data_IF_733682121678
#
_entry.id   IF_733682121678
#
_cell.length_a   1.000
_cell.length_b   1.000
_cell.length_c   1.000
_cell.angle_alpha   90.00
_cell.angle_beta   90.00
_cell.angle_gamma   90.00
#
_symmetry.space_group_name_H-M   'P 1'
#
loop_
_entity.id
_entity.type
_entity.pdbx_description
1 polymer ?
#
# COMPACT_ATOMS: atom_id res chain seq x y z
N UNK A 1 13.61 -5.59 32.63
CA UNK A 1 13.61 -6.59 33.17
C UNK A 1 15.22 -6.10 33.50
N UNK A 2 15.62 -5.61 34.91
CA UNK A 2 16.79 -5.44 35.60
C UNK A 2 17.57 -6.40 36.10
N UNK A 3 18.60 -6.89 35.22
CA UNK A 3 19.21 -7.72 35.96
C UNK A 3 20.88 -6.91 36.31
N UNK A 4 21.02 -6.47 37.24
CA UNK A 4 21.93 -6.33 37.75
C UNK A 4 22.75 -7.41 37.78
N UNK A 5 24.34 -7.54 37.20
CA UNK A 5 25.19 -8.22 37.66
C UNK A 5 26.99 -7.72 37.57
N UNK A 6 26.69 -6.21 38.49
CA UNK A 6 28.03 -6.08 39.21
C UNK A 6 28.30 -6.85 39.73
N UNK A 7 29.40 -7.82 39.06
CA UNK A 7 30.31 -8.62 39.14
C UNK A 7 31.33 -7.38 40.10
N UNK A 8 31.57 -7.92 41.48
CA UNK A 8 32.68 -6.57 42.05
C UNK A 8 33.82 -7.50 41.87
N UNK A 9 35.08 -7.70 41.22
CA UNK A 9 36.32 -8.13 41.12
C UNK A 9 36.62 -7.33 42.62
N UNK A 10 36.36 -8.33 43.47
CA UNK A 10 36.87 -8.54 45.13
C UNK A 10 38.83 -8.80 44.56
N UNK A 11 39.05 -7.97 44.58
CA UNK A 11 40.63 -8.12 44.84
C UNK A 11 41.56 -8.50 45.30
N UNK A 12 41.56 -10.05 45.39
CA UNK A 12 42.37 -10.54 46.59
C UNK A 12 44.08 -9.89 46.32
N UNK A 13 44.45 -9.04 46.75
CA UNK A 13 45.41 -7.45 46.30
C UNK A 13 46.51 -8.56 47.12
N UNK A 14 46.22 -9.82 47.99
CA UNK A 14 47.28 -10.33 48.95
C UNK A 14 48.23 -11.00 48.67
N UNK A 15 48.52 -11.49 47.33
CA UNK A 15 49.16 -12.97 47.03
C UNK A 15 50.19 -12.05 46.12
N UNK A 16 49.89 -11.22 45.61
CA UNK A 16 50.91 -10.78 44.41
C UNK A 16 52.84 -10.39 44.65
N UNK A 17 52.88 -10.42 46.42
CA UNK A 17 54.04 -10.74 47.14
C UNK A 17 54.62 -11.82 47.70
N UNK A 18 54.03 -12.56 47.51
CA UNK A 18 54.72 -13.91 47.95
C UNK A 18 55.64 -14.81 46.53
N UNK A 19 56.66 -14.44 47.13
CA UNK A 19 57.95 -15.63 45.90
C UNK A 19 57.31 -16.77 45.65
N UNK A 20 57.60 -17.18 44.25
CA UNK A 20 56.92 -18.65 43.70
C UNK A 20 57.22 -19.90 45.03
N UNK A 21 56.08 -20.16 45.79
CA UNK A 21 56.59 -21.53 46.02
C UNK A 21 57.94 -22.58 45.91
N UNK A 22 58.23 -22.93 44.47
CA UNK A 22 58.83 -23.20 43.34
C UNK A 22 60.57 -22.90 44.10
N UNK A 23 60.21 -21.38 43.56
CA UNK A 23 61.48 -20.21 43.86
C UNK A 23 61.83 -19.92 45.70
N UNK A 24 61.19 -20.39 46.51
CA UNK A 24 61.45 -20.38 47.80
C UNK A 24 61.88 -22.01 47.93
N UNK A 25 61.30 -22.59 47.50
CA UNK A 25 62.10 -23.88 47.68
C UNK A 25 63.35 -24.46 47.02
N UNK A 26 63.64 -23.54 46.14
CA UNK A 26 65.06 -23.63 45.03
C UNK A 26 65.87 -22.85 46.18
N UNK A 27 65.68 -21.71 46.99
CA UNK A 27 66.16 -20.69 47.90
C UNK A 27 66.67 -21.40 49.06
N UNK A 28 65.47 -22.25 49.77
CA UNK A 28 65.66 -22.94 50.97
C UNK A 28 66.87 -23.71 50.42
N UNK A 29 66.97 -24.48 49.64
CA UNK A 29 67.76 -25.68 49.40
C UNK A 29 69.58 -25.02 48.83
N UNK A 30 69.37 -23.96 48.32
CA UNK A 30 70.63 -23.48 47.70
C UNK A 30 71.42 -22.81 49.19
N UNK A 31 70.67 -22.10 50.60
CA UNK A 31 70.82 -21.11 51.43
C UNK A 31 71.52 -22.44 52.18
N UNK A 32 70.47 -24.11 52.58
CA UNK A 32 70.82 -24.89 53.05
C UNK A 32 72.38 -25.70 52.69
N UNK A 33 72.68 -25.37 51.46
CA UNK A 33 74.21 -25.69 50.74
C UNK A 33 75.48 -24.78 51.13
N UNK A 34 75.07 -23.59 50.90
CA UNK A 34 75.97 -22.00 51.33
C UNK A 34 76.83 -22.82 52.63
N UNK A 35 75.41 -22.61 54.05
CA UNK A 35 75.40 -23.03 55.11
C UNK A 35 76.76 -24.29 55.44
N UNK A 36 76.31 -25.24 54.65
CA UNK A 36 77.48 -26.42 54.85
C UNK A 36 78.98 -26.02 54.17
N UNK A 37 78.76 -25.47 53.07
CA UNK A 37 80.03 -24.35 52.80
C UNK A 37 80.35 -23.77 53.48
N UNK A 38 80.24 -22.77 54.46
CA UNK A 38 80.58 -22.12 55.10
C UNK A 38 80.82 -22.90 56.59
N UNK A 39 80.04 -23.47 56.96
CA UNK A 39 81.05 -24.41 58.07
C UNK A 39 82.76 -25.38 57.80
N UNK A 40 82.49 -25.50 56.25
CA UNK A 40 84.05 -26.38 56.40
C UNK A 40 85.09 -25.60 55.28
N UNK A 41 84.69 -24.14 55.20
CA UNK A 41 85.89 -23.65 54.14
C UNK A 41 85.65 -21.89 54.43
N UNK A 42 85.16 -21.63 55.69
CA UNK A 42 84.71 -20.10 56.21
C UNK A 42 83.78 -19.06 55.40
N UNK A 43 83.25 -18.18 55.53
CA UNK A 43 82.63 -17.36 54.73
C UNK A 43 82.69 -16.41 53.80
N UNK A 44 84.50 -16.21 53.23
CA UNK A 44 85.15 -15.78 52.25
C UNK A 44 84.30 -16.64 50.92
N UNK A 45 84.74 -17.75 50.84
CA UNK A 45 84.33 -18.62 49.67
C UNK A 45 82.69 -17.95 49.12
N UNK A 46 81.64 -17.67 50.08
CA UNK A 46 80.30 -17.80 49.42
C UNK A 46 80.38 -16.01 49.21
N UNK A 47 80.98 -15.22 49.91
CA UNK A 47 80.95 -13.77 49.94
C UNK A 47 80.51 -13.26 48.47
N UNK A 48 81.13 -13.47 47.45
CA UNK A 48 81.00 -13.02 46.34
C UNK A 48 80.42 -13.17 44.92
N UNK A 49 79.68 -14.94 45.46
CA UNK A 49 78.48 -15.71 45.27
C UNK A 49 77.58 -15.34 45.86
N UNK A 50 77.12 -15.15 46.79
CA UNK A 50 76.02 -15.05 47.63
C UNK A 50 75.05 -13.87 47.08
N UNK A 51 75.44 -12.45 46.16
CA UNK A 51 74.67 -11.46 45.64
C UNK A 51 74.14 -12.02 44.02
N UNK A 52 75.28 -13.10 43.60
CA UNK A 52 74.65 -13.86 42.28
C UNK A 52 73.67 -14.11 42.56
N UNK A 53 73.82 -15.37 43.26
CA UNK A 53 72.42 -16.11 43.68
C UNK A 53 71.01 -15.37 44.35
N UNK A 54 71.20 -14.48 44.93
CA UNK A 54 70.40 -13.64 45.65
C UNK A 54 69.62 -12.98 43.82
N UNK A 55 70.55 -12.32 43.30
CA UNK A 55 69.95 -11.87 41.79
C UNK A 55 69.28 -12.73 40.88
N UNK A 56 69.79 -13.77 41.13
CA UNK A 56 69.32 -14.87 39.97
C UNK A 56 67.69 -15.39 40.65
N UNK A 57 67.88 -15.42 41.98
CA UNK A 57 66.33 -15.59 42.65
C UNK A 57 65.43 -14.77 42.26
N UNK A 58 65.65 -13.70 42.49
CA UNK A 58 64.92 -12.24 42.30
C UNK A 58 64.53 -12.26 41.34
N UNK A 59 65.33 -12.51 40.24
CA UNK A 59 65.14 -12.55 38.67
C UNK A 59 64.15 -13.69 38.48
N UNK A 60 63.93 -14.81 38.95
CA UNK A 60 63.45 -15.99 38.38
C UNK A 60 62.21 -15.88 38.78
N UNK A 61 62.27 -15.18 40.03
CA UNK A 61 60.75 -14.61 40.64
C UNK A 61 60.00 -13.46 40.27
N UNK A 62 60.79 -12.22 39.50
CA UNK A 62 59.84 -11.31 38.83
C UNK A 62 59.59 -11.81 37.85
N UNK A 63 60.21 -13.29 36.74
CA UNK A 63 59.75 -13.65 36.01
C UNK A 63 58.50 -14.64 35.95
N UNK A 64 58.44 -15.11 37.03
CA UNK A 64 57.62 -16.15 37.51
C UNK A 64 55.87 -15.05 37.95
N UNK A 65 56.34 -14.23 38.72
CA UNK A 65 55.54 -13.42 38.57
C UNK A 65 54.79 -12.44 37.40
N UNK A 66 55.29 -12.20 36.54
CA UNK A 66 55.19 -11.58 35.15
C UNK A 66 54.06 -12.81 34.63
N UNK A 67 54.81 -13.65 34.47
CA UNK A 67 54.09 -15.44 33.78
C UNK A 67 52.95 -15.11 34.05
N UNK A 68 52.82 -15.15 35.72
CA UNK A 68 50.98 -15.69 36.27
C UNK A 68 50.06 -13.98 35.75
N UNK A 69 50.53 -12.60 35.86
CA UNK A 69 50.10 -11.78 34.66
C UNK A 69 49.61 -12.20 34.15
N UNK A 70 50.37 -12.75 32.92
CA UNK A 70 49.72 -12.70 31.75
C UNK A 70 48.70 -14.06 31.70
N UNK A 71 49.25 -14.74 32.45
CA UNK A 71 47.93 -16.20 32.25
C UNK A 71 46.35 -15.29 32.60
N UNK A 72 46.45 -14.91 34.02
CA UNK A 72 45.28 -13.96 34.15
C UNK A 72 44.99 -13.24 32.71
N UNK A 73 45.75 -12.54 32.08
CA UNK A 73 45.41 -11.62 31.10
C UNK A 73 44.84 -12.71 29.97
N UNK A 74 45.28 -13.33 29.82
CA UNK A 74 44.80 -14.65 28.71
C UNK A 74 44.00 -14.87 29.16
N UNK A 75 43.41 -15.42 30.17
CA UNK A 75 41.81 -15.91 31.05
C UNK A 75 41.01 -14.74 30.48
N UNK A 76 41.28 -13.60 30.81
CA UNK A 76 40.08 -12.45 31.10
C UNK A 76 39.72 -11.98 29.72
N UNK A 77 40.96 -11.97 28.72
CA UNK A 77 40.48 -11.95 27.10
C UNK A 77 39.90 -13.39 26.18
N UNK A 78 40.42 -14.59 26.95
CA UNK A 78 39.24 -15.52 26.80
C UNK A 78 38.08 -15.17 26.84
N UNK A 79 37.35 -14.74 28.31
CA UNK A 79 36.48 -14.54 29.15
C UNK A 79 35.32 -13.77 27.74
N UNK A 80 36.26 -12.33 27.79
CA UNK A 80 35.73 -11.14 26.75
C UNK A 80 35.36 -12.36 25.28
N UNK A 81 36.39 -12.78 24.92
CA UNK A 81 35.98 -13.58 23.22
C UNK A 81 34.67 -14.44 23.70
N UNK A 82 34.61 -15.21 24.57
CA UNK A 82 33.10 -16.27 24.68
C UNK A 82 31.83 -15.13 24.63
N UNK A 83 32.27 -13.84 25.60
CA UNK A 83 31.10 -13.33 25.72
C UNK A 83 30.67 -12.38 24.41
N UNK A 84 31.65 -12.03 23.52
CA UNK A 84 31.42 -11.28 21.91
C UNK A 84 30.89 -12.81 21.56
N UNK A 85 31.61 -13.89 21.18
CA UNK A 85 30.42 -14.56 20.24
C UNK A 85 29.45 -15.14 20.48
N UNK A 86 28.80 -14.95 21.73
CA UNK A 86 27.49 -15.07 22.12
C UNK A 86 26.48 -13.93 21.67
N UNK A 87 27.37 -12.95 21.92
CA UNK A 87 26.52 -11.60 21.40
C UNK A 87 26.75 -11.51 19.73
N UNK A 88 27.35 -11.68 18.91
CA UNK A 88 27.73 -11.91 17.99
C UNK A 88 26.69 -12.95 17.38
N UNK A 89 26.66 -14.04 18.22
CA UNK A 89 25.53 -15.37 17.66
C UNK A 89 23.87 -15.00 18.12
N UNK A 90 23.77 -13.96 19.16
CA UNK A 90 22.40 -13.63 18.96
C UNK A 90 22.09 -12.32 18.10
N UNK A 91 23.18 -11.60 18.03
CA UNK A 91 22.89 -10.61 16.46
C UNK A 91 22.78 -11.39 15.19
N UNK A 92 23.18 -12.24 14.91
CA UNK A 92 23.38 -13.03 13.93
C UNK A 92 21.78 -13.23 13.61
N UNK A 93 21.33 -14.29 14.76
CA UNK A 93 19.89 -14.63 14.66
C UNK A 93 19.17 -13.96 14.19
N UNK A 94 18.81 -12.61 15.10
CA UNK A 94 18.45 -11.09 15.14
C UNK A 94 18.08 -10.99 13.85
N UNK A 95 19.41 -10.76 12.88
CA UNK A 95 19.29 -10.02 12.02
C UNK A 95 18.90 -11.25 10.44
N UNK A 96 18.96 -12.68 10.78
CA UNK A 96 18.19 -13.45 10.01
C UNK A 96 16.80 -13.45 10.42
N UNK A 97 16.58 -13.70 11.26
CA UNK A 97 15.18 -13.44 11.69
C UNK A 97 14.40 -12.07 11.08
N UNK A 98 15.18 -10.60 11.30
CA UNK A 98 14.75 -9.66 10.71
C UNK A 98 14.70 -9.59 8.70
N UNK A 99 15.41 -10.76 8.10
CA UNK A 99 15.44 -10.84 6.66
C UNK A 99 14.11 -11.85 6.51
N UNK A 100 14.13 -12.88 7.25
CA UNK A 100 13.05 -13.80 6.58
C UNK A 100 11.62 -12.53 6.82
N UNK A 101 11.72 -11.85 7.84
CA UNK A 101 10.48 -11.16 8.15
C UNK A 101 9.79 -10.16 6.54
N UNK A 102 11.14 -9.48 6.51
CA UNK A 102 11.17 -8.91 5.50
C UNK A 102 10.90 -9.52 3.67
N UNK A 103 11.41 -10.66 3.62
CA UNK A 103 10.76 -11.56 2.28
C UNK A 103 9.62 -11.78 1.94
N UNK A 104 9.09 -12.19 3.37
CA UNK A 104 7.86 -12.53 3.64
C UNK A 104 6.86 -11.60 3.05
N UNK A 105 6.99 -10.37 3.75
CA UNK A 105 6.39 -9.03 3.20
C UNK A 105 6.46 -8.66 2.06
N UNK A 106 7.68 -8.93 1.17
CA UNK A 106 7.83 -8.37 0.08
C UNK A 106 6.83 -9.27 -0.74
N UNK A 107 7.43 -10.78 -0.47
CA UNK A 107 6.14 -11.69 -1.30
C UNK A 107 4.68 -11.10 -1.30
N UNK A 108 4.02 -10.87 0.28
CA UNK A 108 2.87 -10.49 0.52
C UNK A 108 2.65 -9.13 -0.35
N UNK A 109 3.21 -8.28 -0.12
CA UNK A 109 3.20 -7.30 -1.34
C UNK A 109 3.10 -6.90 -2.70
N UNK A 110 4.11 -8.01 -3.26
CA UNK A 110 3.99 -8.31 -4.39
C UNK A 110 2.70 -9.27 -5.07
N UNK A 111 2.46 -9.95 -4.24
CA UNK A 111 1.21 -10.45 -4.49
C UNK A 111 -0.31 -9.28 -4.08
N UNK A 112 -0.83 -8.96 -3.18
CA UNK A 112 -1.68 -7.52 -3.49
C UNK A 112 -1.22 -6.72 -4.90
N UNK A 113 0.13 -6.40 -4.84
CA UNK A 113 0.12 -5.55 -6.27
C UNK A 113 -0.12 -6.36 -7.34
N UNK A 114 0.25 -7.47 -7.72
CA UNK A 114 -1.06 -8.53 -8.85
C UNK A 114 -1.72 -8.80 -8.83
N UNK A 115 -2.23 -8.77 -7.72
CA UNK A 115 -4.42 -8.56 -7.10
C UNK A 115 -4.44 -7.65 -8.27
N UNK A 116 -4.33 -6.47 -7.40
CA UNK A 116 -4.39 -5.11 -7.78
C UNK A 116 -4.75 -4.85 -9.10
N UNK A 117 -3.39 -4.83 -9.62
CA UNK A 117 -3.60 -4.72 -11.19
C UNK A 117 -4.39 -5.78 -12.05
N UNK A 118 -4.89 -7.24 -11.55
CA UNK A 118 -5.63 -7.79 -12.13
C UNK A 118 -6.92 -7.15 -11.84
N UNK A 119 -7.44 -6.96 -11.03
CA UNK A 119 -8.34 -6.09 -10.25
C UNK A 119 -8.75 -4.31 -11.69
N UNK A 120 -7.56 -4.32 -11.82
CA UNK A 120 -7.58 -2.62 -12.75
C UNK A 120 -8.39 -3.51 -13.81
N UNK A 121 -7.09 -4.18 -14.61
CA UNK A 121 -7.26 -4.68 -16.10
C UNK A 121 -9.07 -5.22 -16.25
N UNK A 122 -9.23 -5.53 -14.95
CA UNK A 122 -10.94 -6.14 -15.64
C UNK A 122 -11.68 -4.42 -15.84
N UNK A 123 -11.74 -3.90 -14.70
CA UNK A 123 -12.25 -2.90 -14.07
C UNK A 123 -12.12 -1.91 -15.31
N UNK A 124 -10.71 -1.76 -16.42
CA UNK A 124 -10.65 -1.01 -17.40
C UNK A 124 -11.69 -1.86 -18.47
N UNK A 125 -11.26 -3.16 -18.76
CA UNK A 125 -11.96 -3.85 -19.86
C UNK A 125 -13.70 -3.73 -19.80
N UNK A 126 -14.04 -3.47 -18.52
CA UNK A 126 -15.49 -3.36 -18.10
C UNK A 126 -16.04 -1.91 -18.81
N UNK A 127 -14.99 -1.05 -18.58
CA UNK A 127 -15.04 0.64 -18.52
C UNK A 127 -15.36 0.56 -19.93
N UNK A 128 -14.26 0.03 -20.82
CA UNK A 128 -14.26 0.20 -22.74
C UNK A 128 -15.49 -0.37 -23.18
N UNK A 129 -16.11 -2.04 -22.43
CA UNK A 129 -17.05 -2.34 -22.95
C UNK A 129 -18.32 -1.10 -22.76
N UNK A 130 -18.71 -0.59 -21.50
CA UNK A 130 -20.11 0.43 -21.09
C UNK A 130 -19.61 1.63 -22.21
N UNK A 131 -18.50 1.94 -22.38
CA UNK A 131 -18.48 3.17 -23.25
C UNK A 131 -18.71 2.94 -24.44
N UNK A 132 -18.18 1.39 -25.49
CA UNK A 132 -18.53 1.15 -26.57
C UNK A 132 -20.31 0.74 -26.35
N UNK A 133 -21.01 0.53 -25.37
CA UNK A 133 -22.36 0.43 -25.65
C UNK A 133 -23.35 1.65 -25.59
N UNK A 134 -22.39 2.66 -24.68
CA UNK A 134 -22.85 4.42 -24.71
C UNK A 134 -22.73 4.81 -26.22
N UNK A 135 -21.54 4.72 -26.99
CA UNK A 135 -21.41 4.99 -28.21
C UNK A 135 -22.57 4.65 -28.93
N UNK A 136 -23.13 2.49 -29.38
CA UNK A 136 -23.86 2.40 -29.73
C UNK A 136 -25.59 2.98 -29.80
N UNK A 137 -25.56 3.40 -28.15
CA UNK A 137 -26.44 4.08 -28.13
C UNK A 137 -26.87 5.63 -28.66
N UNK A 138 -25.84 6.42 -28.43
CA UNK A 138 -25.97 7.59 -28.77
C UNK A 138 -26.05 7.51 -30.70
N UNK A 139 -25.57 6.71 -31.33
CA UNK A 139 -25.40 6.49 -32.92
C UNK A 139 -27.33 6.04 -33.07
N UNK A 140 -28.07 5.42 -31.76
CA UNK A 140 -29.16 4.91 -32.49
C UNK A 140 -30.10 6.32 -32.17
N UNK A 141 -29.96 6.76 -30.99
CA UNK A 141 -30.52 8.17 -30.86
C UNK A 141 -30.50 9.26 -32.04
N UNK A 142 -28.97 9.25 -32.39
CA UNK A 142 -28.78 10.34 -33.53
C UNK A 142 -29.99 9.59 -34.85
N UNK A 143 -29.45 8.49 -35.42
CA UNK A 143 -31.04 7.97 -36.02
C UNK A 143 -32.17 8.06 -35.81
N UNK A 144 -32.88 8.35 -34.65
CA UNK A 144 -34.32 8.30 -34.62
C UNK A 144 -34.03 9.98 -34.86
N UNK A 145 -33.12 11.04 -34.51
CA UNK A 145 -33.88 12.17 -34.15
C UNK A 145 -33.82 12.44 -35.50
N UNK A 146 -32.71 12.29 -36.57
CA UNK A 146 -32.81 12.38 -38.47
C UNK A 146 -34.32 12.19 -38.78
N UNK A 147 -34.59 10.73 -38.18
CA UNK A 147 -36.39 10.42 -38.35
C UNK A 147 -37.40 11.01 -38.12
N UNK A 148 -36.88 12.10 -36.98
CA UNK A 148 -38.11 12.68 -36.17
C UNK A 148 -38.03 14.18 -36.86
N UNK A 149 -36.35 14.27 -37.10
CA UNK A 149 -36.17 15.93 -38.29
C UNK A 149 -36.47 15.75 -39.45
N UNK A 150 -37.03 14.58 -39.91
CA UNK A 150 -37.18 14.29 -41.53
C UNK A 150 -39.32 14.34 -41.05
N UNK A 151 -39.72 13.43 -40.50
CA UNK A 151 -41.21 13.70 -40.29
C UNK A 151 -41.84 15.11 -39.94
N UNK A 152 -40.93 15.60 -39.02
CA UNK A 152 -41.05 17.08 -38.90
C UNK A 152 -41.12 18.01 -40.31
N UNK A 153 -40.29 18.04 -40.72
CA UNK A 153 -39.98 18.72 -42.22
C UNK A 153 -40.99 17.99 -43.33
N UNK A 154 -41.24 17.11 -43.40
CA UNK A 154 -42.83 16.82 -43.99
C UNK A 154 -44.14 17.53 -43.84
N UNK A 155 -44.61 16.83 -41.98
CA UNK A 155 -45.27 17.78 -41.33
C UNK A 155 -46.02 19.34 -42.00
N UNK A 156 -44.41 20.19 -41.52
CA UNK A 156 -44.52 21.82 -42.11
C UNK A 156 -44.89 21.81 -43.64
N UNK A 157 -44.38 21.12 -44.59
CA UNK A 157 -44.72 21.04 -45.97
C UNK A 157 -45.85 20.95 -45.97
N UNK A 158 -46.08 20.30 -45.43
CA UNK A 158 -48.20 19.73 -45.60
C UNK A 158 -48.77 21.09 -45.04
N UNK A 159 -48.73 21.15 -43.63
CA UNK A 159 -49.16 22.42 -43.08
C UNK A 159 -49.05 23.34 -44.11
N UNK A 160 -47.82 23.89 -44.72
CA UNK A 160 -47.67 24.75 -45.73
C UNK A 160 -48.49 25.04 -46.67
N UNK A 161 -48.39 23.49 -47.42
CA UNK A 161 -49.21 23.38 -48.72
C UNK A 161 -51.33 23.77 -48.18
N UNK A 162 -51.23 23.32 -47.18
CA UNK A 162 -52.44 23.46 -46.88
C UNK A 162 -53.20 24.59 -46.33
N UNK A 163 -52.13 25.71 -45.83
CA UNK A 163 -52.45 26.83 -45.69
C UNK A 163 -52.50 27.64 -46.97
N UNK A 164 -51.64 27.50 -47.95
CA UNK A 164 -51.78 28.07 -49.10
C UNK A 164 -53.16 27.57 -49.70
N UNK A 165 -53.27 26.47 -49.71
CA UNK A 165 -54.67 26.35 -50.33
C UNK A 165 -55.98 27.23 -49.67
N UNK A 166 -56.26 27.69 -48.39
CA UNK A 166 -56.85 28.44 -47.79
C UNK A 166 -56.87 29.35 -48.08
N UNK A 167 -55.31 30.17 -48.19
CA UNK A 167 -55.58 31.59 -48.66
C UNK A 167 -55.50 31.37 -50.03
N UNK A 168 -55.39 31.15 -50.83
CA UNK A 168 -55.66 30.95 -52.38
C UNK A 168 -57.47 30.62 -52.61
N UNK A 169 -57.84 29.69 -51.38
CA UNK A 169 -59.56 29.45 -51.97
C UNK A 169 -60.09 30.65 -51.28
N UNK A 170 -59.71 31.86 -50.43
CA UNK A 170 -59.86 33.16 -49.65
C UNK A 170 -59.79 33.83 -50.72
N UNK A 171 -58.86 34.15 -51.72
CA UNK A 171 -58.90 35.28 -52.35
C UNK A 171 -59.07 34.97 -53.80
N UNK A 172 -59.88 33.71 -53.91
CA UNK A 172 -60.95 33.03 -54.78
C UNK A 172 -61.75 33.65 -54.60
N UNK A 173 -62.86 33.95 -53.29
CA UNK A 173 -64.26 34.11 -52.94
C UNK A 173 -64.29 35.59 -52.94
N UNK A 174 -62.97 36.12 -52.81
CA UNK A 174 -63.03 37.51 -52.70
C UNK A 174 -62.67 38.19 -54.18
N UNK A 175 -62.23 37.64 -54.99
CA UNK A 175 -62.58 38.01 -56.44
C UNK A 175 -63.39 37.62 -56.97
N UNK A 176 -64.73 36.35 -56.42
CA UNK A 176 -65.85 36.57 -56.86
C UNK A 176 -66.66 37.44 -56.55
N UNK A 177 -66.77 37.79 -55.30
CA UNK A 177 -67.74 38.93 -54.47
C UNK A 177 -67.43 40.42 -55.26
N UNK A 178 -66.51 40.36 -56.19
CA UNK A 178 -66.47 41.62 -56.37
C UNK A 178 -66.65 41.82 -58.06
N UNK A 179 -66.56 40.24 -58.24
CA UNK A 179 -67.30 40.02 -59.81
C UNK A 179 -68.62 40.13 -59.61
N UNK A 180 -69.87 39.82 -58.87
CA UNK A 180 -70.55 40.42 -58.40
C UNK A 180 -71.18 41.21 -58.50
N UNK A 181 -70.65 42.23 -57.91
CA UNK A 181 -70.53 43.48 -57.28
C UNK A 181 -70.88 44.52 -58.41
N UNK A 182 -70.81 44.04 -59.83
CA UNK A 182 -70.84 45.11 -60.99
C UNK A 182 -72.11 44.58 -61.77
N UNK A 183 -72.96 43.35 -61.37
CA UNK A 183 -73.90 43.88 -62.70
C UNK A 183 -75.19 42.95 -61.71
N UNK A 184 -76.20 44.45 -61.94
CA UNK A 184 -77.63 44.20 -61.45
C UNK A 184 -78.25 42.37 -62.40
N UNK A 185 -78.91 42.02 -62.12
CA UNK A 185 -80.09 40.89 -62.33
C UNK A 185 -80.31 39.56 -61.48
N UNK A 186 -81.38 39.83 -61.18
CA UNK A 186 -81.98 38.36 -60.84
C UNK A 186 -82.11 37.15 -61.03
N UNK A 187 -83.12 36.21 -60.40
CA UNK A 187 -82.47 34.75 -60.32
C UNK A 187 -83.74 33.69 -61.12
N UNK A 188 -82.63 32.97 -61.11
CA UNK A 188 -83.72 31.34 -61.50
C UNK A 188 -82.96 30.20 -61.70
N UNK A 189 -82.77 29.43 -60.88
CA UNK A 189 -83.67 27.58 -60.78
C UNK A 189 -83.35 27.03 -62.18
N UNK A 190 -82.47 25.61 -61.66
CA UNK A 190 -82.54 24.84 -62.23
C UNK A 190 -81.83 23.13 -61.64
N UNK A 191 -83.08 23.01 -61.20
CA UNK A 191 -82.90 21.74 -60.53
C UNK A 191 -82.33 20.67 -60.70
N UNK A 192 -81.38 19.92 -60.26
CA UNK A 192 -81.43 18.38 -60.52
C UNK A 192 -80.99 17.44 -59.65
N UNK A 193 -82.18 16.82 -58.46
CA UNK A 193 -82.00 15.45 -58.10
C UNK A 193 -81.59 14.28 -58.34
N UNK A 194 -80.99 13.62 -57.65
CA UNK A 194 -80.53 12.17 -58.03
C UNK A 194 -79.01 12.02 -57.72
N UNK A 195 -78.06 11.37 -57.33
CA UNK A 195 -77.61 10.58 -56.53
C UNK A 195 -77.46 10.45 -55.53
N UNK A 196 -77.93 10.22 -54.56
CA UNK A 196 -76.99 9.78 -53.20
C UNK A 196 -76.91 8.74 -52.90
N UNK A 197 -75.65 7.98 -53.07
CA UNK A 197 -74.96 6.52 -52.51
C UNK A 197 -74.09 6.75 -51.42
N UNK A 198 -74.98 6.67 -50.36
CA UNK A 198 -74.30 6.33 -48.84
C UNK A 198 -73.30 5.17 -49.02
N UNK A 199 -72.06 5.37 -48.80
CA UNK A 199 -71.16 4.90 -47.95
C UNK A 199 -70.32 5.53 -47.08
N UNK A 200 -70.34 4.25 -45.56
CA UNK A 200 -69.87 4.80 -44.95
C UNK A 200 -68.51 5.29 -44.47
N UNK A 201 -68.16 5.73 -43.68
CA UNK A 201 -66.78 6.24 -42.78
C UNK A 201 -66.36 4.93 -42.28
N UNK A 202 -64.95 4.58 -43.17
CA UNK A 202 -64.77 2.90 -42.12
C UNK A 202 -63.39 3.75 -41.32
N UNK A 203 -64.17 3.69 -39.75
CA UNK A 203 -63.24 3.89 -38.77
C UNK A 203 -62.33 2.36 -38.36
N UNK A 204 -61.07 2.92 -38.33
CA UNK A 204 -59.94 2.15 -37.27
C UNK A 204 -60.62 1.38 -36.42
N UNK A 205 -59.19 0.25 -37.13
CA UNK A 205 -59.00 -0.99 -36.01
C UNK A 205 -57.35 -1.12 -36.61
N UNK A 206 -56.29 -1.37 -35.70
CA UNK A 206 -55.06 -1.75 -35.45
C UNK A 206 -54.99 -3.03 -36.20
N UNK A 207 -53.14 -3.34 -36.68
CA UNK A 207 -52.97 -4.58 -36.21
C UNK A 207 -51.37 -4.85 -36.34
N UNK A 208 -50.77 -4.54 -35.22
CA UNK A 208 -49.60 -5.20 -34.81
C UNK A 208 -49.00 -6.73 -35.16
N UNK A 209 -48.31 -6.99 -36.05
CA UNK A 209 -48.10 -7.89 -36.07
C UNK A 209 -47.26 -8.97 -35.24
N UNK A 210 -48.09 -9.45 -34.40
CA UNK A 210 -48.05 -10.82 -33.68
C UNK A 210 -47.45 -12.16 -34.24
N UNK A 211 -46.57 -12.79 -34.22
CA UNK A 211 -45.59 -13.73 -34.66
C UNK A 211 -46.51 -15.40 -34.56
N UNK A 212 -46.40 -15.89 -35.83
CA UNK A 212 -46.32 -17.13 -35.32
C UNK A 212 -45.95 -18.33 -36.39
N UNK A 213 -45.05 -19.19 -36.26
CA UNK A 213 -44.67 -19.99 -37.41
C UNK A 213 -43.51 -20.15 -38.04
N UNK A 214 -42.37 -20.81 -37.69
CA UNK A 214 -42.36 -22.74 -37.47
C UNK A 214 -41.42 -23.14 -37.93
N UNK A 215 -40.80 -23.73 -36.35
CA UNK A 215 -39.36 -24.78 -36.50
C UNK A 215 -38.09 -24.50 -36.95
N UNK A 216 -37.03 -24.92 -36.07
CA UNK A 216 -37.18 -26.00 -35.44
C UNK A 216 -35.43 -26.06 -34.44
N UNK A 217 -35.47 -27.14 -33.32
CA UNK A 217 -34.32 -27.19 -32.59
C UNK A 217 -33.44 -26.62 -31.97
N UNK A 218 -32.73 -26.53 -30.91
CA UNK A 218 -32.39 -27.65 -29.74
C UNK A 218 -32.17 -27.07 -28.66
N UNK A 219 -33.02 -27.61 -27.78
CA UNK A 219 -32.23 -27.41 -25.97
C UNK A 219 -32.64 -26.26 -24.69
N UNK A 220 -33.44 -26.82 -24.02
CA UNK A 220 -33.62 -25.94 -23.09
C UNK A 220 -32.53 -26.22 -21.77
N UNK A 221 -32.33 -25.57 -20.97
CA UNK A 221 -31.77 -25.39 -19.29
C UNK A 221 -32.25 -24.03 -19.26
N UNK A 222 -33.21 -23.64 -18.88
CA UNK A 222 -33.05 -24.08 -16.91
C UNK A 222 -32.64 -23.31 -16.12
N UNK A 223 -33.77 -21.54 -15.81
CA UNK A 223 -33.70 -21.53 -14.25
C UNK A 223 -33.60 -20.07 -14.20
N UNK A 224 -34.55 -19.14 -14.19
CA UNK A 224 -34.28 -18.19 -13.28
C UNK A 224 -33.79 -16.80 -13.53
N UNK A 225 -34.67 -15.81 -14.64
CA UNK A 225 -34.65 -14.20 -14.44
C UNK A 225 -35.46 -13.82 -13.82
N UNK A 226 -35.84 -13.14 -12.06
CA UNK A 226 -36.77 -12.29 -11.71
C UNK A 226 -35.85 -11.18 -12.56
N UNK A 227 -36.73 -10.18 -13.21
CA UNK A 227 -36.45 -8.42 -13.10
C UNK A 227 -36.51 -7.83 -11.97
N UNK A 228 -35.49 -7.19 -11.60
CA UNK A 228 -36.30 -6.56 -10.36
C UNK A 228 -36.78 -5.45 -10.56
N UNK A 229 -37.44 -5.25 -10.27
CA UNK A 229 -38.54 -3.42 -9.76
C UNK A 229 -38.17 -3.09 -7.72
N UNK A 230 -36.63 -2.37 -8.72
CA UNK A 230 -36.14 -1.03 -7.18
C UNK A 230 -36.63 -1.65 -6.06
N UNK A 231 -35.78 -2.12 -5.09
CA UNK A 231 -35.55 -1.57 -4.29
C UNK A 231 -34.60 -1.23 -3.12
N UNK A 232 -34.65 0.40 -2.89
CA UNK A 232 -33.93 1.05 -1.93
C UNK A 232 -34.02 0.36 -0.85
N UNK A 233 -32.68 -0.21 -0.47
CA UNK A 233 -32.76 -0.21 1.22
C UNK A 233 -31.33 -0.40 1.39
N UNK A 234 -30.94 0.79 2.38
CA UNK A 234 -29.46 0.70 3.18
C UNK A 234 -29.29 -0.25 3.37
N UNK A 235 -27.63 -0.25 2.58
CA UNK A 235 -26.62 -0.86 3.68
C UNK A 235 -25.60 0.45 3.89
N UNK A 236 -25.75 0.82 5.00
CA UNK A 236 -24.48 1.80 5.56
C UNK A 236 -23.55 2.35 4.99
N UNK A 237 -23.29 3.47 5.02
CA UNK A 237 -22.07 4.22 5.37
C UNK A 237 -20.66 3.37 5.33
N UNK A 238 -20.05 3.30 4.77
CA UNK A 238 -18.53 2.97 5.16
C UNK A 238 -17.61 4.25 5.52
N UNK A 239 -18.10 4.84 7.62
CA UNK A 239 -17.40 5.75 8.02
C UNK A 239 -15.80 5.64 7.60
N UNK A 240 -15.39 6.93 7.04
CA UNK A 240 -13.82 6.72 6.53
C UNK A 240 -12.91 6.48 8.20
N UNK A 241 -12.82 5.19 8.39
CA UNK A 241 -11.92 4.69 9.41
C UNK A 241 -10.29 5.15 9.09
N UNK A 242 -9.94 5.88 8.24
CA UNK A 242 -8.57 6.59 7.99
C UNK A 242 -8.01 7.50 8.94
N UNK A 243 -8.89 7.52 9.69
CA UNK A 243 -8.34 9.07 11.11
C UNK A 243 -7.66 8.49 12.04
N UNK A 244 -8.63 7.42 12.32
CA UNK A 244 -8.46 6.69 13.52
C UNK A 244 -6.85 6.01 13.74
N UNK A 245 -6.63 5.32 12.60
CA UNK A 245 -5.15 4.39 12.12
C UNK A 245 -3.89 5.05 12.51
N UNK A 246 -4.02 6.44 12.12
CA UNK A 246 -2.98 7.44 12.36
C UNK A 246 -2.55 8.32 13.82
N UNK A 247 -3.73 8.29 14.25
CA UNK A 247 -3.25 8.26 15.93
C UNK A 247 -3.01 7.35 16.95
N UNK A 248 -3.60 6.01 16.54
CA UNK A 248 -2.81 4.99 17.15
C UNK A 248 -1.87 4.66 16.86
N UNK A 249 -0.94 4.91 15.74
CA UNK A 249 0.88 4.69 15.58
C UNK A 249 1.30 6.20 16.01
N UNK A 250 0.76 7.45 15.99
CA UNK A 250 1.41 8.51 16.63
C UNK A 250 1.30 8.26 17.95
N UNK A 251 0.41 7.41 18.81
CA UNK A 251 0.32 7.39 20.31
C UNK A 251 1.39 6.53 20.81
N UNK A 252 1.97 5.25 19.66
CA UNK A 252 2.53 4.03 19.90
C UNK A 252 3.49 4.82 19.82
N UNK A 253 4.01 6.24 19.03
CA UNK A 253 5.38 6.80 18.98
C UNK A 253 5.38 7.49 20.19
N UNK A 254 5.43 7.83 20.99
CA UNK A 254 5.23 9.16 22.62
C UNK A 254 5.60 8.10 23.43
N UNK A 255 5.59 6.61 23.64
CA UNK A 255 5.49 5.99 24.69
C UNK A 255 7.17 5.10 24.93
N UNK A 256 7.89 4.90 23.75
CA UNK A 256 9.25 4.33 23.58
C UNK A 256 10.65 5.87 24.24
N UNK A 257 10.53 6.63 24.75
CA UNK A 257 11.63 6.92 25.04
C UNK A 257 12.91 6.72 25.01
N UNK A 258 13.64 6.45 24.27
CA UNK A 258 14.96 5.76 23.77
C UNK A 258 15.28 5.73 22.13
N UNK A 259 15.95 7.39 22.47
CA UNK A 259 17.29 7.37 20.76
C UNK A 259 16.59 6.86 19.71
N UNK A 260 15.65 6.88 18.92
CA UNK A 260 15.90 7.31 17.09
C UNK A 260 16.58 7.90 16.72
N UNK A 261 17.33 6.63 16.07
CA UNK A 261 18.60 7.43 15.56
C UNK A 261 18.32 8.07 13.83
N UNK A 262 18.90 8.89 13.71
CA UNK A 262 19.02 9.91 12.58
C UNK A 262 18.29 9.48 11.02
N UNK A 263 18.97 8.56 10.82
CA UNK A 263 18.52 7.77 9.49
C UNK A 263 17.37 6.81 9.87
N UNK A 264 16.95 6.56 10.95
CA UNK A 264 15.00 5.91 10.67
C UNK A 264 14.07 6.62 10.87
N UNK A 265 14.55 8.43 10.97
CA UNK A 265 13.31 9.32 10.89
C UNK A 265 13.72 9.78 9.23
N UNK A 266 14.62 9.96 8.88
CA UNK A 266 15.21 10.22 7.53
C UNK A 266 14.00 8.95 6.67
N UNK A 267 14.10 7.93 6.86
CA UNK A 267 13.87 6.65 5.88
C UNK A 267 12.19 6.90 6.28
N UNK A 268 11.26 6.90 7.04
CA UNK A 268 10.12 7.24 7.22
C UNK A 268 9.33 8.30 6.73
N UNK A 269 10.42 9.64 6.44
CA UNK A 269 9.95 10.69 6.15
C UNK A 269 9.85 10.85 4.72
N UNK A 270 10.21 9.96 4.34
CA UNK A 270 10.97 9.94 2.74
C UNK A 270 9.82 8.64 2.18
N UNK A 271 9.16 8.14 3.12
CA UNK A 271 7.88 7.06 2.75
C UNK A 271 7.04 7.78 2.76
N UNK A 272 6.35 8.90 3.92
CA UNK A 272 5.23 9.71 3.60
C UNK A 272 5.16 10.56 2.50
N UNK A 273 6.41 11.46 2.69
CA UNK A 273 6.49 12.19 1.13
C UNK A 273 6.31 11.43 -0.12
N UNK A 274 6.71 10.13 -0.27
CA UNK A 274 6.35 9.42 -1.69
C UNK A 274 5.00 9.43 -1.68
N UNK A 275 3.74 9.10 -0.74
CA UNK A 275 2.86 8.43 -0.47
C UNK A 275 1.70 9.67 -1.28
N UNK A 276 1.84 10.97 -0.76
CA UNK A 276 0.95 12.18 -1.00
C UNK A 276 2.02 13.37 -1.54
N UNK A 277 1.88 13.24 -2.56
CA UNK A 277 2.79 14.79 -3.36
C UNK A 277 2.07 16.25 -2.78
N UNK A 278 0.64 16.12 -2.28
CA UNK A 278 -0.22 17.52 -2.22
C UNK A 278 0.20 18.11 -0.39
N UNK A 279 0.77 17.47 0.16
CA UNK A 279 1.13 17.48 1.26
C UNK A 279 2.58 18.37 1.63
N UNK A 280 3.42 18.29 1.34
CA UNK A 280 5.13 18.43 1.45
C UNK A 280 4.76 20.12 2.21
N UNK A 281 4.52 20.92 1.93
CA UNK A 281 4.12 22.34 2.65
C UNK A 281 3.95 22.42 4.15
N UNK A 282 3.37 21.11 4.50
CA UNK A 282 2.86 21.42 6.13
C UNK A 282 4.10 20.47 6.78
N UNK A 283 4.43 19.68 6.57
CA UNK A 283 6.01 18.51 7.33
C UNK A 283 7.03 20.13 7.88
N UNK A 284 7.44 20.64 6.63
CA UNK A 284 8.09 21.58 7.28
C UNK A 284 8.27 22.84 7.79
N UNK A 285 7.26 23.45 8.53
CA UNK A 285 6.85 23.96 9.12
C UNK A 285 6.73 23.44 10.72
N UNK A 286 6.49 22.33 11.12
CA UNK A 286 6.59 21.78 12.53
C UNK A 286 8.32 21.27 12.90
N UNK A 287 9.21 21.93 12.77
CA UNK A 287 10.75 21.52 13.28
C UNK A 287 11.48 22.99 13.30
N UNK A 288 11.48 23.29 14.81
CA UNK A 288 12.44 24.58 14.95
C UNK A 288 13.39 24.18 14.83
N UNK A 289 14.76 25.11 14.02
CA UNK A 289 15.59 24.77 13.83
C UNK A 289 16.68 24.50 15.23
N UNK A 290 17.68 23.56 15.25
CA UNK A 290 18.46 22.73 16.17
C UNK A 290 19.56 23.47 15.59
#
# INVERSE_FOLDING_TARGET
>A
MELDDVVLYQDDTGDSDVMSERVAGLASSIYREFERLIERYDEDVVKDLMPLVVGLLENLDSVFAANKEHVVELELLKEDNEQLVTQYEREKALRKHSEEKYIALEDSQDGEKKDLQCRLITSESHARQLELKAKNYADQISRFEEREAELKREYNALHQRHTEMIHSYMEHLERAKHQHATTPSEPSDSGTSTKRRKERPISMVFQLPGSDGLSSEYQRDAADTPSEPWRFNNLSHPQSNTSLKLEDNFSQIRADDGRITQGHFLCQVQRICCLHPQHRLSICSAFPVL
#
